data_IF_455419006939
#
_entry.id   IF_455419006939
#
_cell.length_a   1.000
_cell.length_b   1.000
_cell.length_c   1.000
_cell.angle_alpha   90.00
_cell.angle_beta   90.00
_cell.angle_gamma   90.00
#
_symmetry.space_group_name_H-M   'P 1'
#
loop_
_entity.id
_entity.type
_entity.pdbx_description
1 polymer ?
#
# COMPACT_ATOMS: atom_id res chain seq x y z
N UNK A 1 13.56 19.75 3.68
CA UNK A 1 11.54 19.65 4.23
C UNK A 1 11.66 20.36 5.26
N UNK A 2 10.40 20.92 5.61
CA UNK A 2 9.55 22.24 6.56
C UNK A 2 10.25 21.35 7.84
N UNK A 3 10.86 22.35 8.42
CA UNK A 3 11.58 22.00 10.06
C UNK A 3 10.44 22.38 10.60
N UNK A 4 8.83 23.00 10.91
CA UNK A 4 7.88 23.19 11.66
C UNK A 4 7.27 21.78 11.12
N UNK A 5 7.36 21.19 12.61
CA UNK A 5 6.41 19.73 12.45
C UNK A 5 4.81 19.90 13.35
N UNK A 6 4.48 19.86 12.45
CA UNK A 6 2.65 20.09 12.24
C UNK A 6 2.06 18.53 13.27
N UNK A 7 2.21 17.43 13.15
CA UNK A 7 1.79 16.55 13.94
C UNK A 7 2.76 15.22 13.91
N UNK A 8 2.67 15.22 15.27
CA UNK A 8 3.36 13.75 15.71
C UNK A 8 2.78 12.41 16.23
N UNK A 9 2.86 10.88 15.43
CA UNK A 9 1.99 10.15 15.77
C UNK A 9 2.90 9.17 16.17
N UNK A 10 2.46 8.31 17.66
CA UNK A 10 2.77 7.22 18.05
C UNK A 10 1.47 5.94 17.84
N UNK A 11 2.45 4.91 18.13
CA UNK A 11 1.25 3.57 18.12
C UNK A 11 1.32 3.00 16.99
N UNK A 12 0.34 2.69 16.68
CA UNK A 12 -0.33 1.36 15.75
C UNK A 12 0.46 0.81 16.13
N UNK A 13 0.84 -1.09 14.73
CA UNK A 13 0.82 -2.42 15.16
C UNK A 13 2.49 -2.24 14.95
N UNK A 14 3.24 -1.38 15.01
CA UNK A 14 4.84 -1.22 15.22
C UNK A 14 5.68 -0.95 16.41
N UNK A 15 4.95 0.18 16.90
CA UNK A 15 5.31 0.94 18.38
C UNK A 15 4.26 0.57 19.05
N UNK A 16 3.85 0.08 19.88
CA UNK A 16 2.38 0.06 20.62
C UNK A 16 2.56 -0.68 21.63
N UNK A 17 3.82 -1.56 21.77
CA UNK A 17 3.76 -2.26 22.94
C UNK A 17 3.75 -1.77 24.35
N UNK A 18 3.46 -2.46 25.41
CA UNK A 18 3.35 -1.70 26.78
C UNK A 18 5.12 -0.83 27.17
N UNK A 19 5.99 -1.75 26.73
CA UNK A 19 7.20 -1.00 26.75
C UNK A 19 7.65 0.48 25.59
N UNK A 20 7.00 0.17 24.66
CA UNK A 20 6.91 1.81 23.95
C UNK A 20 6.09 2.90 24.48
N UNK A 21 4.85 2.36 24.86
CA UNK A 21 4.27 3.25 25.80
C UNK A 21 4.80 4.04 27.14
N UNK A 22 5.16 2.88 27.42
CA UNK A 22 5.73 3.33 28.62
C UNK A 22 7.31 4.84 28.35
N UNK A 23 8.13 4.34 27.62
CA UNK A 23 8.81 4.53 27.27
C UNK A 23 8.73 6.47 26.49
N UNK A 24 7.47 6.83 25.90
CA UNK A 24 6.86 7.71 25.69
C UNK A 24 6.40 7.95 26.52
N UNK A 25 5.43 7.60 27.51
CA UNK A 25 5.27 8.22 28.53
C UNK A 25 6.23 8.84 29.83
N UNK A 26 7.29 8.37 29.73
CA UNK A 26 8.66 8.53 30.74
C UNK A 26 8.66 10.16 30.08
N UNK A 27 8.80 10.60 28.76
CA UNK A 27 8.98 11.99 28.38
C UNK A 27 8.02 12.63 28.83
N UNK A 28 6.65 12.01 28.36
CA UNK A 28 5.42 12.70 28.69
C UNK A 28 4.66 13.21 29.91
N UNK A 29 5.90 12.80 30.89
CA UNK A 29 6.06 12.59 32.55
C UNK A 29 6.98 13.66 32.67
N UNK A 30 8.07 14.06 32.26
CA UNK A 30 8.88 15.04 32.42
C UNK A 30 8.54 16.16 32.06
N UNK A 31 7.88 16.14 30.64
CA UNK A 31 6.98 17.31 30.30
C UNK A 31 6.07 17.97 31.06
N UNK A 32 5.03 17.00 32.13
CA UNK A 32 3.83 17.95 32.64
C UNK A 32 4.84 18.04 34.03
N UNK A 33 5.58 17.71 34.67
CA UNK A 33 6.37 18.00 35.54
C UNK A 33 7.10 19.55 35.53
N UNK A 34 7.27 19.90 34.00
CA UNK A 34 7.42 21.33 33.97
C UNK A 34 7.32 21.40 32.94
N UNK A 35 5.79 22.02 33.29
CA UNK A 35 4.80 23.16 32.68
C UNK A 35 5.09 22.95 31.07
N UNK A 36 5.43 21.81 30.05
CA UNK A 36 5.98 21.58 29.05
C UNK A 36 4.25 20.90 28.39
N UNK A 37 4.04 21.35 26.86
CA UNK A 37 2.91 21.00 26.47
C UNK A 37 3.62 20.31 24.76
N UNK A 38 2.89 19.65 24.56
CA UNK A 38 2.60 19.31 22.60
C UNK A 38 2.81 20.45 22.12
N UNK A 39 3.76 21.30 20.77
CA UNK A 39 3.35 22.27 20.33
C UNK A 39 3.22 22.08 19.06
N UNK A 40 3.09 20.52 18.85
CA UNK A 40 2.73 20.15 17.13
C UNK A 40 1.33 19.13 18.27
N UNK A 41 0.43 18.80 16.70
CA UNK A 41 -0.75 18.51 16.77
C UNK A 41 -0.18 16.58 17.50
N UNK A 42 -0.86 15.74 18.28
CA UNK A 42 0.26 14.69 18.73
C UNK A 42 -1.10 13.60 18.74
N UNK A 43 -1.12 12.28 18.76
CA UNK A 43 -1.63 11.32 18.71
C UNK A 43 -1.39 10.15 19.21
N UNK A 44 -1.87 9.16 19.60
CA UNK A 44 -1.47 8.14 20.60
C UNK A 44 -2.59 7.08 19.92
N UNK A 45 -2.15 5.51 19.12
CA UNK A 45 -3.01 4.94 18.77
C UNK A 45 -2.56 3.53 19.68
N UNK A 46 -3.29 3.36 20.65
CA UNK A 46 -2.59 1.54 20.91
C UNK A 46 -3.24 0.59 20.18
N UNK A 47 -2.42 -0.45 20.22
CA UNK A 47 -2.37 -1.43 18.84
C UNK A 47 -3.32 -2.47 19.19
N UNK A 48 -4.08 -2.09 20.48
CA UNK A 48 -5.15 -3.12 20.97
C UNK A 48 -6.52 -3.11 22.09
N UNK A 49 -7.35 -4.00 21.99
CA UNK A 49 -7.88 -3.26 23.84
C UNK A 49 -7.12 -3.50 24.54
N UNK A 50 -6.54 -4.70 24.80
CA UNK A 50 -5.83 -5.33 26.14
C UNK A 50 -4.42 -4.23 26.04
N UNK A 51 -4.27 -3.97 25.15
CA UNK A 51 -3.00 -2.77 25.45
C UNK A 51 -3.78 -1.34 25.67
N UNK A 52 -5.05 -0.65 25.36
CA UNK A 52 -5.21 0.14 25.29
C UNK A 52 -5.73 0.44 27.12
N UNK A 53 -6.60 -0.57 27.13
CA UNK A 53 -7.25 -1.48 28.49
C UNK A 53 -6.15 -1.11 29.94
N UNK A 54 -4.67 -2.19 29.27
CA UNK A 54 -3.94 -1.98 30.56
C UNK A 54 -3.16 -0.31 30.51
N UNK A 55 -2.83 -0.03 29.64
CA UNK A 55 -2.16 1.17 29.99
C UNK A 55 -3.34 2.38 30.03
N UNK A 56 -4.70 2.22 30.08
CA UNK A 56 -5.59 2.87 30.81
C UNK A 56 -5.59 2.73 32.62
N UNK A 57 -5.66 1.53 32.95
CA UNK A 57 -5.62 1.39 33.88
C UNK A 57 -4.49 1.63 35.29
N UNK A 58 -3.20 1.78 34.16
CA UNK A 58 -1.83 2.04 35.08
C UNK A 58 -2.01 3.73 34.76
N UNK A 59 -2.95 3.90 34.18
CA UNK A 59 -2.35 5.85 34.29
C UNK A 59 -1.76 6.53 33.02
N UNK A 60 -1.46 5.98 31.95
CA UNK A 60 -0.75 5.65 31.26
C UNK A 60 -1.51 6.93 30.38
N UNK A 61 -2.41 6.88 29.83
CA UNK A 61 -3.40 7.58 28.74
C UNK A 61 -3.94 9.17 29.38
N UNK A 62 -3.64 9.18 30.55
CA UNK A 62 -3.97 10.64 30.72
C UNK A 62 -2.81 11.47 30.58
N UNK A 63 -1.60 10.70 30.95
CA UNK A 63 -0.32 11.40 30.76
C UNK A 63 -0.04 12.08 29.45
N UNK A 64 -0.54 11.24 28.42
CA UNK A 64 -0.40 12.17 27.17
C UNK A 64 -1.75 12.78 27.04
N UNK A 65 -2.95 13.25 27.18
CA UNK A 65 -3.81 13.87 27.04
C UNK A 65 -3.43 15.32 27.83
N UNK A 66 -3.33 15.29 29.46
CA UNK A 66 -2.47 16.03 29.94
C UNK A 66 -1.53 17.13 29.25
N UNK A 67 -0.87 16.58 28.09
CA UNK A 67 0.75 16.97 27.48
C UNK A 67 -0.36 17.61 26.29
N UNK A 68 -1.12 17.28 25.55
CA UNK A 68 -2.23 17.50 24.57
C UNK A 68 -2.72 16.92 23.07
N UNK A 69 -1.92 15.45 23.69
CA UNK A 69 -2.39 13.82 23.10
C UNK A 69 -3.27 13.99 22.92
N UNK A 70 -3.90 13.28 21.66
CA UNK A 70 -5.61 12.39 21.59
C UNK A 70 -4.94 11.22 21.34
N UNK A 71 -5.82 10.82 22.41
CA UNK A 71 -5.84 8.87 21.90
C UNK A 71 -6.82 8.16 20.67
N UNK A 72 -6.40 7.96 19.99
CA UNK A 72 -7.32 7.71 18.92
C UNK A 72 -7.49 5.73 18.96
N UNK A 73 -8.33 5.46 18.48
CA UNK A 73 -9.10 4.03 18.51
C UNK A 73 -7.66 3.06 18.26
N UNK A 74 -8.00 1.79 18.67
CA UNK A 74 -7.48 0.53 18.13
C UNK A 74 -7.19 0.07 17.21
N UNK A 75 -6.71 0.59 16.17
CA UNK A 75 -7.13 0.50 14.31
C UNK A 75 -5.72 1.18 13.80
N UNK A 76 -5.30 0.92 13.01
CA UNK A 76 -4.77 1.61 11.85
C UNK A 76 -4.50 2.71 11.60
N UNK A 77 -5.44 3.48 11.74
CA UNK A 77 -5.73 4.58 11.58
C UNK A 77 -5.22 5.12 10.40
N UNK A 78 -4.35 6.22 10.40
CA UNK A 78 -3.39 7.44 10.14
C UNK A 78 -2.45 6.43 9.51
N UNK A 79 -1.27 5.81 10.23
CA UNK A 79 -0.89 4.01 9.55
C UNK A 79 -1.33 3.86 8.05
N UNK A 80 -2.22 3.78 7.55
CA UNK A 80 -2.80 3.25 6.50
C UNK A 80 -3.43 4.11 5.36
N UNK A 81 -3.53 5.69 6.07
CA UNK A 81 -4.49 6.24 5.74
C UNK A 81 -5.80 6.65 5.98
N UNK A 82 -6.29 5.97 6.93
CA UNK A 82 -7.90 6.55 7.61
C UNK A 82 -7.39 7.63 8.40
N UNK A 83 -7.49 8.74 8.07
CA UNK A 83 -7.25 9.31 8.98
C UNK A 83 -8.23 11.07 8.14
N UNK A 84 -8.94 11.63 8.88
CA UNK A 84 -9.65 12.31 8.45
C UNK A 84 -8.66 13.71 8.68
N UNK A 85 -7.07 14.16 7.82
CA UNK A 85 -6.45 15.02 8.47
C UNK A 85 -6.93 16.59 8.04
N UNK A 86 -7.45 17.37 8.97
CA UNK A 86 -7.59 18.54 8.42
C UNK A 86 -6.91 19.55 7.47
N UNK A 87 -7.51 20.07 6.36
CA UNK A 87 -6.15 20.47 5.35
C UNK A 87 -5.39 19.73 4.45
N UNK A 88 -5.17 18.52 4.87
CA UNK A 88 -4.67 17.17 4.22
C UNK A 88 -5.25 17.91 2.60
N UNK A 89 -6.58 18.15 1.90
CA UNK A 89 -7.24 18.20 0.57
C UNK A 89 -6.25 19.30 -0.08
N UNK A 90 -5.72 20.43 0.97
CA UNK A 90 -4.76 21.52 0.19
C UNK A 90 -3.63 21.61 -0.60
N UNK A 91 -3.08 20.60 -0.28
CA UNK A 91 -1.81 19.40 -0.56
C UNK A 91 -0.55 20.24 -0.46
N UNK A 92 -0.73 21.03 0.82
CA UNK A 92 -0.10 22.10 1.11
C UNK A 92 1.50 21.35 1.84
N UNK A 93 2.66 21.89 1.88
CA UNK A 93 3.60 20.94 2.07
C UNK A 93 4.37 21.22 3.40
N UNK A 94 4.18 20.05 4.61
CA UNK A 94 4.31 20.21 5.38
C UNK A 94 5.38 18.67 5.96
N UNK A 95 5.53 18.49 7.43
CA UNK A 95 6.32 17.90 7.77
C UNK A 95 5.53 17.08 9.47
N UNK A 96 5.27 15.74 9.11
CA UNK A 96 4.84 14.80 10.35
C UNK A 96 5.82 13.62 10.82
N UNK A 97 6.07 13.82 11.92
CA UNK A 97 6.78 12.17 12.03
C UNK A 97 6.20 11.01 13.18
N UNK A 98 6.24 10.19 12.82
CA UNK A 98 5.48 8.70 12.87
C UNK A 98 6.42 7.52 13.96
N UNK A 99 5.83 7.12 14.38
CA UNK A 99 6.34 5.46 15.03
C UNK A 99 5.86 4.39 14.42
N UNK A 100 5.82 4.47 13.02
CA UNK A 100 5.10 3.48 12.19
C UNK A 100 6.41 3.12 11.33
N UNK A 101 6.05 2.63 10.55
CA UNK A 101 7.12 1.82 9.53
C UNK A 101 7.18 1.80 8.23
N UNK A 102 6.24 2.78 7.76
CA UNK A 102 6.44 3.39 6.06
C UNK A 102 5.63 4.73 5.64
N UNK A 103 6.68 4.99 5.41
CA UNK A 103 6.27 7.19 4.76
C UNK A 103 6.46 7.14 3.47
N UNK A 104 6.01 6.48 2.49
CA UNK A 104 5.54 6.53 1.27
C UNK A 104 4.64 8.00 0.87
N UNK A 105 5.09 8.58 -0.07
CA UNK A 105 4.01 9.82 -0.55
C UNK A 105 2.43 9.35 -0.66
N UNK A 106 2.00 9.77 -0.05
CA UNK A 106 0.94 10.20 0.24
C UNK A 106 -0.03 8.86 1.49
N UNK A 107 1.11 8.28 1.95
CA UNK A 107 0.24 7.30 2.31
C UNK A 107 -0.36 7.35 3.69
N UNK A 108 -0.12 8.61 4.34
CA UNK A 108 -0.52 8.33 6.05
C UNK A 108 -2.18 9.32 5.99
N UNK A 109 -1.89 10.65 4.59
CA UNK A 109 -2.93 11.54 4.75
C UNK A 109 -3.53 11.66 2.94
N UNK A 110 -3.08 11.15 2.47
CA UNK A 110 -3.04 11.38 0.95
C UNK A 110 -2.62 12.52 0.28
N UNK A 111 -1.68 13.58 1.22
CA UNK A 111 -1.47 14.80 0.27
C UNK A 111 0.22 13.92 0.41
N UNK A 112 0.18 14.15 -1.30
CA UNK A 112 1.30 14.41 -1.46
C UNK A 112 3.21 15.14 -1.46
N UNK A 113 2.76 15.95 -0.76
CA UNK A 113 3.15 17.19 -0.25
C UNK A 113 4.08 16.87 0.75
N UNK A 114 3.23 16.00 2.19
CA UNK A 114 3.44 15.50 3.59
C UNK A 114 5.10 15.03 3.23
N UNK A 115 6.08 15.25 4.10
CA UNK A 115 7.18 14.85 4.70
C UNK A 115 6.95 13.88 5.65
N UNK A 116 6.64 12.54 5.47
CA UNK A 116 6.50 11.81 6.74
C UNK A 116 7.92 11.05 6.61
N UNK A 117 8.43 11.13 8.48
CA UNK A 117 9.98 10.56 9.02
C UNK A 117 9.24 9.24 9.67
N UNK A 118 10.07 8.57 10.00
CA UNK A 118 9.74 7.05 11.06
C UNK A 118 10.93 7.45 12.23
N UNK A 119 10.57 7.46 13.42
CA UNK A 119 11.27 7.08 14.36
C UNK A 119 10.69 6.52 15.31
N UNK A 120 11.10 5.86 16.87
CA UNK A 120 10.91 5.62 17.76
C UNK A 120 9.79 6.10 18.54
N UNK A 121 8.82 5.58 18.97
CA UNK A 121 7.59 6.49 19.99
C UNK A 121 8.19 7.78 21.26
N UNK A 122 8.96 7.40 21.57
CA UNK A 122 10.10 8.50 22.72
C UNK A 122 10.67 9.30 21.70
N UNK A 123 11.25 9.64 20.61
CA UNK A 123 11.42 10.56 19.87
C UNK A 123 10.72 11.24 19.48
N UNK A 124 9.60 10.58 18.83
CA UNK A 124 8.19 11.29 18.19
C UNK A 124 7.81 12.23 19.31
N UNK A 125 7.83 11.93 20.52
CA UNK A 125 6.80 12.60 21.50
C UNK A 125 7.85 13.46 22.21
N UNK A 126 9.12 13.46 22.38
CA UNK A 126 10.13 14.27 22.45
C UNK A 126 9.89 15.51 21.16
N UNK A 127 9.76 15.25 20.01
CA UNK A 127 9.78 16.41 19.32
C UNK A 127 8.36 16.66 18.72
N UNK A 128 7.51 16.04 19.15
CA UNK A 128 5.76 16.71 19.26
C UNK A 128 6.26 17.89 20.22
N UNK A 129 6.95 18.08 21.35
CA UNK A 129 6.88 18.74 22.60
C UNK A 129 7.48 20.29 22.05
N UNK A 130 8.68 19.84 21.20
CA UNK A 130 9.37 20.74 20.53
C UNK A 130 8.62 21.45 19.38
N UNK A 131 7.97 21.06 18.34
CA UNK A 131 7.08 21.59 17.33
C UNK A 131 7.91 21.47 15.88
N UNK A 132 9.34 21.28 16.25
CA UNK A 132 10.72 21.58 15.22
C UNK A 132 11.46 19.90 14.97
N UNK A 133 11.53 19.71 13.65
CA UNK A 133 12.21 18.68 13.11
C UNK A 133 13.74 18.95 13.19
N UNK A 134 14.14 20.02 13.99
CA UNK A 134 15.46 20.38 14.23
C UNK A 134 15.88 20.25 15.43
N UNK A 135 15.15 20.11 16.63
CA UNK A 135 15.14 19.58 17.80
C UNK A 135 15.80 18.39 18.46
N UNK A 136 17.13 18.44 18.36
CA UNK A 136 17.81 16.76 18.98
C UNK A 136 17.45 16.46 20.58
N UNK A 137 17.11 15.48 21.17
CA UNK A 137 16.47 15.66 22.78
C UNK A 137 17.97 15.14 23.04
N UNK A 138 18.67 14.52 22.65
CA UNK A 138 20.02 14.04 23.56
C UNK A 138 20.79 15.37 23.95
N UNK A 139 20.27 16.88 23.04
CA UNK A 139 21.42 18.20 23.62
C UNK A 139 20.76 19.16 23.56
N UNK A 140 19.85 19.37 23.27
CA UNK A 140 19.28 20.54 23.39
C UNK A 140 17.88 20.58 24.46
N UNK A 141 17.18 21.56 24.68
CA UNK A 141 16.59 22.14 25.73
C UNK A 141 15.40 22.40 24.88
N UNK A 142 14.21 22.44 25.59
CA UNK A 142 12.93 22.84 25.76
C UNK A 142 12.58 24.36 26.48
N UNK A 143 11.71 25.26 26.00
CA UNK A 143 11.30 26.52 26.92
C UNK A 143 9.72 26.07 27.23
N UNK A 144 9.34 25.96 28.63
CA UNK A 144 8.19 26.10 29.25
C UNK A 144 7.45 27.60 29.38
N UNK A 145 6.34 27.77 29.58
CA UNK A 145 5.53 28.75 29.85
C UNK A 145 6.23 29.74 30.77
N UNK A 146 6.85 29.58 31.60
CA UNK A 146 7.79 30.38 32.45
C UNK A 146 9.26 30.39 32.03
N UNK A 147 9.37 30.27 30.58
CA UNK A 147 11.25 30.66 30.22
C UNK A 147 11.91 29.91 30.69
N UNK A 148 11.76 28.79 31.73
CA UNK A 148 12.39 27.79 32.03
C UNK A 148 13.15 27.30 30.95
N UNK A 149 14.47 27.05 30.77
CA UNK A 149 15.19 25.58 29.68
C UNK A 149 15.29 24.36 30.44
N UNK A 150 14.51 23.80 29.85
CA UNK A 150 14.36 22.27 30.18
C UNK A 150 15.16 21.23 29.44
N UNK A 151 15.85 20.57 29.79
CA UNK A 151 16.68 19.35 29.14
C UNK A 151 15.95 18.08 29.60
N UNK A 152 15.51 17.07 28.55
CA UNK A 152 14.77 16.05 28.40
C UNK A 152 15.93 15.38 29.08
N UNK A 153 15.03 14.35 29.95
CA UNK A 153 16.64 12.85 30.52
C UNK A 153 15.98 12.00 29.70
N UNK A 154 16.73 11.00 29.60
CA UNK A 154 16.45 9.64 28.50
C UNK A 154 15.60 9.33 29.19
N UNK A 155 14.22 8.53 28.21
CA UNK A 155 13.15 7.55 28.97
C UNK A 155 13.59 6.08 29.16
N UNK A 156 12.92 6.00 30.41
CA UNK A 156 12.61 5.01 30.85
C UNK A 156 11.57 4.39 30.47
N UNK A 157 11.40 2.73 29.94
CA UNK A 157 10.82 1.86 29.52
C UNK A 157 10.58 0.69 30.39
N UNK A 158 9.03 0.06 30.89
CA UNK A 158 8.69 -1.28 31.13
C UNK A 158 8.80 -2.32 30.09
N UNK A 159 9.01 -3.13 30.32
CA UNK A 159 9.29 -4.14 28.81
C UNK A 159 7.42 -4.70 29.10
N UNK A 160 6.89 -4.99 30.35
CA UNK A 160 6.03 -5.48 30.63
C UNK A 160 4.75 -5.14 31.93
N UNK A 161 3.68 -5.03 31.90
CA UNK A 161 2.99 -4.85 32.99
C UNK A 161 3.33 -5.73 34.49
N UNK A 162 3.65 -4.93 34.98
CA UNK A 162 3.95 -5.40 36.84
C UNK A 162 2.52 -5.96 37.23
N UNK A 163 1.32 -5.41 36.74
CA UNK A 163 0.10 -6.13 37.56
C UNK A 163 0.12 -7.14 36.63
N UNK A 164 0.55 -7.65 35.55
CA UNK A 164 0.00 -8.37 33.64
C UNK A 164 -0.85 -7.57 33.41
N UNK A 165 -1.11 -8.24 32.17
CA UNK A 165 -2.35 -7.46 30.89
C UNK A 165 -3.59 -7.77 31.56
N UNK A 166 -4.26 -6.43 31.10
CA UNK A 166 -5.82 -7.01 31.42
C UNK A 166 -6.85 -6.05 30.32
N UNK A 167 -7.94 -7.07 30.70
CA UNK A 167 -8.89 -6.28 29.51
C UNK A 167 -10.21 -6.98 30.01
N UNK A 168 -11.33 -5.93 29.67
CA UNK A 168 -12.50 -6.53 29.89
C UNK A 168 -13.27 -7.09 28.70
N UNK A 169 -13.48 -6.64 27.86
CA UNK A 169 -14.33 -7.24 26.64
C UNK A 169 -12.80 -7.13 25.66
N UNK A 170 -12.30 -7.94 25.11
CA UNK A 170 -11.50 -8.13 23.52
C UNK A 170 -12.16 -7.80 22.36
N UNK A 171 -13.91 -8.08 22.49
CA UNK A 171 -14.78 -7.78 20.72
C UNK A 171 -14.55 -9.41 20.13
N UNK A 172 -13.95 -10.57 20.94
CA UNK A 172 -13.57 -12.11 20.54
C UNK A 172 -15.49 -12.05 20.29
N UNK A 173 -15.29 -12.59 18.94
CA UNK A 173 -16.80 -13.69 18.65
C UNK A 173 -16.47 -15.08 18.34
N UNK A 174 -16.60 -16.08 19.01
CA UNK A 174 -16.23 -17.58 18.68
C UNK A 174 -17.09 -17.63 17.53
N UNK A 175 -17.21 -18.78 16.41
CA UNK A 175 -17.76 -19.01 15.51
C UNK A 175 -19.00 -19.67 16.34
N UNK A 176 -20.27 -20.14 15.59
CA UNK A 176 -21.18 -20.85 15.99
C UNK A 176 -20.70 -22.33 15.71
N UNK A 177 -20.76 -22.88 16.84
CA UNK A 177 -20.86 -24.60 17.24
C UNK A 177 -21.72 -25.39 15.75
N UNK A 178 -22.23 -25.05 15.35
CA UNK A 178 -23.11 -25.66 13.78
C UNK A 178 -23.14 -24.25 12.86
N UNK A 179 -22.43 -24.52 11.83
CA UNK A 179 -22.37 -23.67 11.22
C UNK A 179 -23.41 -24.05 9.87
N UNK A 180 -24.12 -25.45 9.74
CA UNK A 180 -24.87 -25.62 8.61
C UNK A 180 -25.58 -24.88 8.16
N UNK A 181 -26.15 -24.00 9.41
CA UNK A 181 -27.70 -23.08 9.21
C UNK A 181 -27.07 -21.74 8.83
N UNK A 182 -25.76 -21.24 8.76
CA UNK A 182 -25.56 -19.56 8.75
C UNK A 182 -25.52 -19.78 6.99
N UNK A 183 -26.72 -19.45 6.66
CA UNK A 183 -26.50 -18.51 4.82
C UNK A 183 -25.68 -16.76 5.41
N UNK A 184 -24.95 -16.88 4.04
CA UNK A 184 -24.11 -15.67 3.39
C UNK A 184 -24.72 -14.94 2.64
N UNK A 185 -25.28 -13.63 2.81
CA UNK A 185 -25.98 -13.37 2.07
C UNK A 185 -25.18 -11.97 1.94
N UNK A 186 -25.04 -11.72 0.36
CA UNK A 186 -24.22 -10.77 -0.12
C UNK A 186 -25.35 -10.15 -1.27
N UNK A 187 -25.97 -8.69 -0.57
CA UNK A 187 -26.89 -8.05 -1.75
C UNK A 187 -26.18 -7.83 -3.01
N UNK A 188 -27.10 -7.67 -4.07
CA UNK A 188 -26.66 -7.74 -5.53
C UNK A 188 -26.58 -6.22 -5.46
N UNK A 189 -27.05 -5.54 -5.04
CA UNK A 189 -26.89 -3.81 -5.63
C UNK A 189 -25.66 -3.68 -4.37
N UNK A 190 -25.21 -4.27 -3.23
CA UNK A 190 -24.31 -3.86 -2.63
C UNK A 190 -23.13 -2.67 -3.35
N UNK A 191 -22.76 -1.61 -2.29
CA UNK A 191 -21.84 -1.03 -3.12
C UNK A 191 -20.16 -0.62 -2.67
N UNK A 192 -20.67 -2.12 -1.56
CA UNK A 192 -19.33 -2.48 -0.60
C UNK A 192 -18.78 -4.01 -0.83
N UNK A 193 -19.80 -4.95 -1.66
CA UNK A 193 -19.55 -6.35 -1.01
C UNK A 193 -20.05 -6.63 -2.97
N UNK A 194 -19.01 -7.74 -3.50
CA UNK A 194 -19.32 -8.29 -4.75
C UNK A 194 -18.91 -9.94 -5.47
N UNK A 195 -20.13 -10.44 -5.53
CA UNK A 195 -19.25 -11.71 -5.57
C UNK A 195 -18.14 -11.89 -6.57
N UNK A 196 -16.84 -12.56 -6.78
CA UNK A 196 -16.17 -12.56 -7.74
C UNK A 196 -16.59 -13.27 -8.89
N UNK A 197 -16.90 -13.30 -10.24
CA UNK A 197 -17.00 -13.80 -10.94
C UNK A 197 -15.60 -14.51 -11.71
N UNK A 198 -15.58 -15.64 -11.54
CA UNK A 198 -14.32 -16.23 -12.33
C UNK A 198 -13.74 -15.66 -13.64
N UNK A 199 -12.18 -15.46 -13.30
CA UNK A 199 -11.41 -15.15 -14.36
C UNK A 199 -12.07 -16.37 -15.94
N UNK A 200 -11.94 -15.34 -17.11
CA UNK A 200 -11.21 -15.88 -18.30
C UNK A 200 -9.86 -16.91 -18.29
N UNK A 201 -10.19 -18.50 -18.95
CA UNK A 201 -9.15 -19.12 -18.96
C UNK A 201 -8.33 -18.87 -20.45
N UNK A 202 -7.05 -18.93 -20.32
CA UNK A 202 -6.59 -18.93 -21.34
C UNK A 202 -6.68 -19.48 -22.43
N UNK A 203 -6.30 -18.48 -23.52
CA UNK A 203 -7.66 -19.09 -25.23
C UNK A 203 -6.28 -19.86 -25.71
N UNK A 204 -5.38 -20.32 -25.56
CA UNK A 204 -4.09 -21.34 -26.36
C UNK A 204 -3.51 -21.18 -27.29
N UNK A 205 -3.61 -19.32 -27.12
CA UNK A 205 -2.41 -19.04 -27.98
C UNK A 205 -1.67 -18.07 -27.63
N UNK A 206 -0.66 -17.78 -28.13
CA UNK A 206 0.16 -16.56 -28.19
C UNK A 206 -0.52 -15.01 -28.11
N UNK A 207 -0.03 -14.20 -27.51
CA UNK A 207 -0.92 -12.91 -26.99
C UNK A 207 -0.10 -12.16 -27.70
N UNK A 208 -1.00 -11.35 -28.79
CA UNK A 208 -1.04 -10.75 -30.02
C UNK A 208 -1.61 -9.35 -29.77
N UNK A 209 -0.39 -8.18 -30.50
CA UNK A 209 -0.99 -6.90 -30.78
C UNK A 209 -1.55 -6.25 -29.03
N UNK A 210 -1.16 -6.70 -28.12
CA UNK A 210 -1.51 -5.46 -27.01
C UNK A 210 -0.94 -4.27 -26.79
N UNK A 211 -1.60 -3.65 -26.60
CA UNK A 211 -1.84 -2.00 -26.17
C UNK A 211 -0.70 -1.89 -24.81
N UNK A 212 0.34 -1.13 -24.99
CA UNK A 212 1.06 -0.64 -23.60
C UNK A 212 -0.31 0.25 -22.87
N UNK A 213 -0.62 -0.17 -21.41
CA UNK A 213 -1.26 0.45 -20.88
C UNK A 213 -0.62 1.81 -20.00
N UNK A 214 0.37 1.31 -19.47
CA UNK A 214 1.52 2.33 -19.08
C UNK A 214 3.02 1.52 -18.61
N UNK A 215 3.87 3.11 -19.23
CA UNK A 215 5.23 2.26 -18.19
C UNK A 215 5.81 3.05 -17.50
N UNK A 216 5.62 2.33 -16.10
CA UNK A 216 5.80 3.00 -14.80
C UNK A 216 7.50 3.20 -14.45
N UNK A 217 7.77 4.53 -14.56
CA UNK A 217 9.27 5.09 -13.70
C UNK A 217 9.46 4.74 -12.95
N UNK A 218 10.42 4.40 -12.49
CA UNK A 218 11.27 4.60 -11.22
C UNK A 218 10.08 3.56 -9.88
N UNK A 219 10.15 3.87 -8.87
CA UNK A 219 9.49 2.96 -7.56
C UNK A 219 7.95 3.60 -8.04
N UNK A 220 7.41 1.94 -8.21
CA UNK A 220 5.82 1.07 -8.33
C UNK A 220 5.48 0.68 -7.03
N UNK A 221 4.98 0.94 -6.31
CA UNK A 221 4.40 0.35 -5.18
C UNK A 221 3.13 -0.10 -5.06
N UNK A 222 2.61 -0.96 -4.62
CA UNK A 222 1.20 -1.06 -4.38
C UNK A 222 0.05 -0.28 -3.70
N UNK A 223 0.66 0.80 -3.14
CA UNK A 223 0.02 1.84 -2.63
C UNK A 223 -0.25 2.87 -4.18
N UNK A 224 1.04 3.05 -5.13
CA UNK A 224 0.55 3.32 -6.31
C UNK A 224 0.19 2.73 -8.12
N UNK A 225 -0.19 1.29 -7.66
CA UNK A 225 -1.02 0.09 -8.17
C UNK A 225 -2.36 0.27 -7.96
N UNK A 226 -2.84 0.19 -6.11
CA UNK A 226 -4.07 0.06 -5.73
C UNK A 226 -4.10 0.68 -4.33
N UNK A 227 -4.33 2.02 -4.46
CA UNK A 227 -4.17 3.17 -3.38
C UNK A 227 -5.43 2.64 -2.26
N UNK A 228 -4.68 2.48 -0.74
CA UNK A 228 -5.26 2.68 0.45
C UNK A 228 -6.35 3.88 0.59
N UNK A 229 -6.29 4.15 1.97
CA UNK A 229 -7.28 5.22 2.34
C UNK A 229 -8.64 5.21 1.73
N UNK A 230 -9.26 6.37 1.14
CA UNK A 230 -10.54 6.29 0.75
C UNK A 230 -11.05 5.34 0.06
N UNK A 231 -10.47 4.30 -0.85
CA UNK A 231 -10.71 3.10 -1.22
C UNK A 231 -10.44 1.67 -0.76
N UNK A 232 -10.36 1.72 0.65
CA UNK A 232 -10.41 0.40 1.23
C UNK A 232 -11.96 0.28 1.95
N UNK A 233 -13.14 0.99 1.63
CA UNK A 233 -14.36 1.31 1.13
C UNK A 233 -15.00 0.17 0.18
N UNK A 234 -13.86 -0.02 -0.92
CA UNK A 234 -14.26 -0.92 -2.26
C UNK A 234 -13.75 -2.16 -1.73
N UNK A 235 -12.77 -2.27 -0.84
CA UNK A 235 -12.03 -3.86 -1.00
C UNK A 235 -12.64 -5.12 -1.04
N UNK A 236 -14.29 -4.95 -0.92
CA UNK A 236 -14.73 -6.44 -1.38
C UNK A 236 -15.30 -6.56 -2.32
N UNK A 237 -15.62 -5.07 -3.16
CA UNK A 237 -15.95 -4.87 -4.45
C UNK A 237 -14.71 -4.48 -5.78
N UNK A 238 -14.67 -5.39 -6.55
CA UNK A 238 -13.82 -5.90 -6.87
C UNK A 238 -13.75 -4.75 -8.39
N UNK A 239 -14.73 -4.26 -8.70
CA UNK A 239 -15.11 -3.56 -10.13
C UNK A 239 -15.04 -2.04 -9.48
N UNK A 240 -15.34 -1.75 -8.21
CA UNK A 240 -15.23 -0.05 -7.63
C UNK A 240 -13.46 0.16 -7.55
N UNK A 241 -13.33 -0.96 -6.87
CA UNK A 241 -11.55 -0.78 -6.37
C UNK A 241 -10.60 -0.31 -7.51
N UNK A 242 -11.90 -1.06 -8.64
CA UNK A 242 -10.30 -0.60 -10.15
C UNK A 242 -10.62 0.17 -10.67
N UNK A 243 -11.10 1.29 -10.15
CA UNK A 243 -11.70 2.53 -10.41
C UNK A 243 -9.75 3.28 -9.97
N UNK A 244 -9.20 2.71 -9.04
CA UNK A 244 -7.90 3.48 -8.49
C UNK A 244 -6.46 2.59 -9.04
N UNK A 245 -6.98 2.18 -9.99
CA UNK A 245 -5.95 0.85 -10.88
C UNK A 245 -4.53 1.94 -11.13
N UNK A 246 -3.45 2.04 -11.01
CA UNK A 246 -2.00 3.04 -11.29
C UNK A 246 -2.46 3.94 -10.99
N UNK A 247 -3.33 4.92 -10.81
CA UNK A 247 -3.74 6.23 -10.45
C UNK A 247 -2.40 7.01 -9.93
N UNK A 248 -1.34 6.40 -8.93
CA UNK A 248 -0.50 6.98 -8.51
C UNK A 248 0.88 6.62 -9.16
N UNK A 249 0.45 5.70 -10.15
CA UNK A 249 1.98 5.34 -11.09
C UNK A 249 2.52 6.41 -12.04
N UNK A 250 4.22 6.53 -11.93
CA UNK A 250 4.40 8.09 -12.62
C UNK A 250 4.85 7.21 -14.36
N UNK A 251 4.03 7.96 -15.04
CA UNK A 251 4.42 7.60 -16.52
C UNK A 251 5.31 8.08 -17.36
N UNK A 252 6.19 6.97 -17.52
CA UNK A 252 7.78 7.49 -18.49
C UNK A 252 7.80 8.19 -19.58
N UNK A 253 6.64 8.55 -20.05
CA UNK A 253 6.22 9.59 -21.03
C UNK A 253 5.95 11.17 -21.42
N UNK A 254 5.50 11.18 -19.59
CA UNK A 254 4.78 12.56 -19.42
C UNK A 254 5.19 12.81 -17.96
N UNK A 255 6.12 12.16 -16.95
CA UNK A 255 5.80 12.43 -16.21
C UNK A 255 4.99 12.67 -14.87
N UNK A 256 4.14 12.48 -15.89
CA UNK A 256 2.63 12.70 -14.72
C UNK A 256 1.94 11.27 -14.02
N UNK A 257 1.66 11.32 -13.38
CA UNK A 257 0.47 10.67 -12.37
C UNK A 257 -1.16 10.58 -12.92
N UNK A 258 -1.56 9.05 -13.47
CA UNK A 258 -3.08 9.20 -14.06
C UNK A 258 -2.95 9.83 -15.15
N UNK A 259 -2.16 9.64 -16.21
CA UNK A 259 -2.23 10.23 -17.56
C UNK A 259 -1.10 9.63 -18.28
N UNK A 260 -1.88 8.70 -19.20
CA UNK A 260 -1.99 7.74 -20.35
C UNK A 260 -2.20 8.03 -21.56
N UNK A 261 -1.32 7.86 -22.27
CA UNK A 261 -2.09 7.60 -23.83
C UNK A 261 -2.98 6.33 -24.39
N UNK A 262 -4.12 6.32 -24.35
CA UNK A 262 -5.46 5.76 -25.32
C UNK A 262 -4.94 5.51 -26.69
N UNK A 263 -3.99 4.44 -27.07
CA UNK A 263 -3.63 4.70 -28.52
C UNK A 263 -5.05 4.21 -29.58
N UNK A 264 -5.82 4.18 -29.12
CA UNK A 264 -7.23 3.83 -30.17
C UNK A 264 -7.90 5.24 -30.11
N UNK A 265 -7.87 6.21 -29.45
CA UNK A 265 -8.30 7.34 -29.56
C UNK A 265 -7.26 8.49 -30.05
N UNK A 266 -5.99 8.35 -29.46
CA UNK A 266 -4.45 9.79 -29.61
C UNK A 266 -4.84 10.06 -28.72
N UNK A 267 -5.71 10.44 -27.39
CA UNK A 267 -5.93 10.70 -26.09
C UNK A 267 -5.20 10.32 -25.09
N UNK A 268 -4.76 11.66 -24.41
CA UNK A 268 -4.32 11.07 -23.12
C UNK A 268 -5.26 11.12 -22.30
N UNK A 269 -5.64 10.36 -21.08
CA UNK A 269 -6.69 10.21 -20.18
C UNK A 269 -6.20 9.09 -18.93
N UNK A 270 -7.10 9.12 -18.30
CA UNK A 270 -6.97 8.66 -16.83
C UNK A 270 -7.12 7.17 -16.85
N UNK A 271 -5.63 6.50 -16.10
CA UNK A 271 -5.44 5.13 -16.15
C UNK A 271 -6.64 4.27 -16.47
N UNK A 272 -7.73 4.17 -14.94
CA UNK A 272 -8.73 3.31 -14.63
C UNK A 272 -9.28 3.51 -16.24
N UNK A 273 -9.75 4.26 -16.73
CA UNK A 273 -10.61 5.00 -18.23
C UNK A 273 -10.34 4.39 -19.40
N UNK A 274 -8.73 4.50 -19.36
CA UNK A 274 -7.75 3.73 -20.49
C UNK A 274 -8.23 2.27 -20.56
N UNK A 275 -8.24 1.38 -19.31
CA UNK A 275 -8.16 0.45 -18.99
C UNK A 275 -9.49 -0.47 -19.09
N UNK A 276 -10.40 0.59 -18.83
CA UNK A 276 -11.72 -0.10 -19.01
C UNK A 276 -12.37 0.06 -20.53
N UNK A 277 -11.71 1.05 -20.99
CA UNK A 277 -12.02 1.14 -22.73
C UNK A 277 -11.53 0.29 -23.70
N UNK A 278 -9.79 -0.51 -22.73
CA UNK A 278 -9.73 -1.27 -23.43
C UNK A 278 -10.33 -3.15 -22.98
N UNK A 279 -10.76 -3.11 -21.80
CA UNK A 279 -11.40 -4.66 -21.57
C UNK A 279 -12.97 -4.27 -22.12
N UNK A 280 -13.46 -3.04 -22.32
CA UNK A 280 -14.89 -3.42 -22.56
C UNK A 280 -15.03 -3.73 -24.14
N UNK A 281 -13.78 -3.18 -25.45
CA UNK A 281 -13.76 -3.16 -26.25
C UNK A 281 -12.72 -4.66 -26.53
N UNK A 282 -12.03 -5.64 -25.16
CA UNK A 282 -11.41 -6.80 -25.29
C UNK A 282 -10.40 -6.94 -26.02
N UNK A 283 -9.49 -5.58 -26.20
CA UNK A 283 -8.16 -5.50 -26.13
C UNK A 283 -7.48 -5.61 -24.64
N UNK A 284 -6.79 -6.52 -25.03
CA UNK A 284 -5.88 -6.92 -23.89
C UNK A 284 -4.49 -5.93 -24.18
N UNK A 285 -4.00 -5.67 -22.81
CA UNK A 285 -2.72 -4.47 -22.13
C UNK A 285 -1.65 -5.41 -21.32
N UNK A 286 -0.44 -4.95 -21.85
CA UNK A 286 0.41 -4.93 -20.78
C UNK A 286 0.54 -3.74 -19.68
N UNK A 287 1.29 -3.91 -18.67
CA UNK A 287 2.33 -2.59 -17.82
C UNK A 287 3.51 -2.97 -17.83
N UNK A 288 4.32 -1.69 -18.44
CA UNK A 288 5.44 -1.88 -17.95
C UNK A 288 6.47 -1.22 -16.75
N UNK A 289 7.35 -2.14 -16.05
CA UNK A 289 7.73 -1.45 -14.99
C UNK A 289 9.08 -1.54 -14.50
N UNK A 290 9.55 -0.70 -13.38
CA UNK A 290 11.11 -0.92 -13.50
C UNK A 290 11.40 -1.33 -12.62
N UNK A 291 12.04 -1.05 -11.62
CA UNK A 291 12.91 -2.01 -10.76
C UNK A 291 11.53 -2.40 -9.01
N UNK A 292 11.62 -3.49 -8.43
CA UNK A 292 11.05 -4.05 -7.07
C UNK A 292 9.62 -3.50 -7.65
N UNK A 293 8.51 -3.70 -8.39
CA UNK A 293 7.52 -3.44 -9.13
C UNK A 293 6.66 -4.25 -8.06
N UNK A 294 5.79 -3.30 -7.27
CA UNK A 294 4.94 -3.58 -6.34
C UNK A 294 5.66 -4.16 -5.30
N UNK A 295 6.58 -3.04 -4.84
CA UNK A 295 6.99 -2.98 -3.14
C UNK A 295 5.61 -2.65 -2.15
N UNK A 296 5.76 -3.24 -1.02
CA UNK A 296 5.34 -2.52 -0.34
C UNK A 296 4.18 -3.58 0.52
N UNK A 297 2.35 -3.27 0.42
CA UNK A 297 1.43 -3.84 0.90
C UNK A 297 1.36 -5.17 0.26
N UNK A 298 0.89 -6.44 1.27
CA UNK A 298 0.41 -7.67 0.44
C UNK A 298 -0.86 -7.24 -0.28
N UNK A 299 -1.61 -6.44 -0.70
CA UNK A 299 -2.57 -6.10 -1.30
C UNK A 299 -2.94 -7.39 -2.44
N UNK A 300 -3.83 -8.13 -2.74
CA UNK A 300 -3.72 -8.56 -4.12
C UNK A 300 -4.80 -8.03 -4.60
N UNK A 301 -5.63 -6.93 -4.16
CA UNK A 301 -6.09 -6.02 -4.81
C UNK A 301 -5.25 -5.15 -6.15
N UNK A 302 -3.63 -5.42 -6.28
CA UNK A 302 -3.34 -4.84 -7.02
C UNK A 302 -2.93 -5.93 -8.20
N UNK A 303 -2.75 -6.90 -7.97
CA UNK A 303 -3.36 -7.99 -9.39
C UNK A 303 -4.52 -8.33 -9.51
N UNK A 304 -5.33 -8.20 -9.27
CA UNK A 304 -6.80 -8.17 -9.24
C UNK A 304 -7.39 -7.61 -10.23
N UNK A 305 -7.24 -6.14 -9.92
CA UNK A 305 -7.28 -4.86 -11.01
C UNK A 305 -7.35 -5.03 -12.41
N UNK A 306 -5.60 -4.99 -12.45
CA UNK A 306 -5.02 -5.16 -13.65
C UNK A 306 -5.52 -6.44 -14.41
N UNK A 307 -5.91 -7.59 -13.73
CA UNK A 307 -6.92 -8.44 -14.45
C UNK A 307 -8.20 -8.85 -14.90
N UNK A 308 -8.78 -8.08 -13.80
CA UNK A 308 -10.27 -7.34 -14.02
C UNK A 308 -9.89 -6.69 -15.36
N UNK A 309 -9.17 -5.67 -15.53
CA UNK A 309 -9.16 -4.67 -16.72
C UNK A 309 -8.34 -5.01 -17.71
N UNK A 310 -8.96 -6.38 -17.88
CA UNK A 310 -8.21 -7.10 -19.43
C UNK A 310 -6.60 -6.64 -19.54
N UNK A 311 -5.69 -6.56 -18.71
CA UNK A 311 -4.26 -6.30 -18.26
C UNK A 311 -3.92 -8.37 -18.75
N UNK A 312 -3.18 -8.63 -19.48
CA UNK A 312 -2.78 -9.67 -19.51
C UNK A 312 -1.59 -10.04 -19.14
N UNK A 313 -0.18 -9.12 -19.22
CA UNK A 313 1.19 -9.03 -18.70
C UNK A 313 1.70 -8.08 -17.57
N UNK A 314 2.50 -8.16 -16.91
CA UNK A 314 2.79 -7.30 -16.54
C UNK A 314 4.72 -7.15 -16.78
N UNK A 315 5.34 -6.75 -17.29
CA UNK A 315 6.43 -6.85 -17.45
C UNK A 315 7.34 -5.71 -16.95
N UNK A 316 8.65 -6.12 -16.30
CA UNK A 316 9.32 -5.18 -15.43
C UNK A 316 10.92 -5.46 -15.31
N UNK A 317 11.66 -4.86 -14.54
CA UNK A 317 13.00 -4.79 -14.49
C UNK A 317 12.97 -5.95 -13.30
N UNK A 318 12.43 -6.11 -12.13
CA UNK A 318 12.34 -6.67 -10.95
C UNK A 318 10.99 -6.62 -10.70
N UNK A 319 10.57 -7.94 -9.89
CA UNK A 319 9.83 -7.59 -8.83
C UNK A 319 9.55 -7.93 -6.99
N UNK A 320 8.75 -7.26 -6.38
CA UNK A 320 8.26 -7.36 -5.18
C UNK A 320 7.87 -9.35 -4.99
N UNK A 321 8.45 -9.96 -4.26
CA UNK A 321 7.85 -11.54 -3.78
C UNK A 321 6.45 -11.19 -4.05
N UNK A 322 5.85 -10.66 -3.09
CA UNK A 322 4.68 -10.66 -2.71
C UNK A 322 3.63 -10.53 -4.12
N UNK A 323 3.79 -9.27 -4.46
CA UNK A 323 3.32 -8.94 -5.29
C UNK A 323 3.28 -9.68 -6.66
N UNK A 324 4.94 -10.22 -7.19
CA UNK A 324 4.63 -11.69 -8.31
C UNK A 324 3.99 -12.69 -7.72
N UNK A 325 3.72 -13.23 -6.97
CA UNK A 325 2.77 -14.47 -6.33
C UNK A 325 1.60 -14.05 -6.71
N UNK A 326 0.91 -13.09 -6.33
CA UNK A 326 -0.35 -12.70 -6.38
C UNK A 326 -0.74 -12.37 -8.05
N UNK A 327 -0.05 -11.43 -8.85
CA UNK A 327 -0.06 -12.01 -10.47
C UNK A 327 0.18 -13.16 -10.95
N UNK A 328 0.27 -14.17 -10.36
CA UNK A 328 0.61 -15.86 -11.30
C UNK A 328 -0.66 -16.00 -10.45
N UNK A 329 -1.15 -15.96 -9.31
CA UNK A 329 -2.63 -16.74 -8.89
C UNK A 329 -3.45 -15.85 -9.69
N UNK A 330 -3.74 -14.55 -10.12
CA UNK A 330 -4.73 -13.96 -10.78
C UNK A 330 -4.55 -14.54 -12.16
N UNK A 331 -3.63 -15.28 -12.81
CA UNK A 331 -3.85 -16.14 -14.04
C UNK A 331 -2.80 -14.58 -14.91
N UNK A 332 -2.02 -13.56 -14.44
CA UNK A 332 -1.61 -12.99 -15.12
C UNK A 332 -0.24 -13.28 -15.45
N UNK A 333 0.63 -12.58 -16.45
CA UNK A 333 1.94 -13.02 -16.91
C UNK A 333 2.62 -11.98 -16.13
N UNK A 334 3.50 -12.49 -14.97
CA UNK A 334 4.59 -11.65 -14.36
C UNK A 334 5.93 -12.00 -14.81
N UNK A 335 6.57 -11.17 -15.72
CA UNK A 335 8.01 -11.12 -16.82
C UNK A 335 8.35 -10.52 -16.51
N UNK A 336 10.04 -10.91 -16.36
CA UNK A 336 11.12 -9.66 -16.02
C UNK A 336 11.92 -9.83 -17.03
N UNK A 337 12.51 -8.96 -17.70
CA UNK A 337 13.15 -8.60 -19.02
C UNK A 337 14.73 -9.20 -19.00
N UNK A 338 15.00 -10.15 -19.79
CA UNK A 338 16.43 -10.42 -19.85
C UNK A 338 17.51 -9.94 -19.43
N UNK A 339 17.44 -8.82 -20.32
CA UNK A 339 18.41 -8.00 -20.26
C UNK A 339 17.43 -6.26 -19.43
N UNK A 340 17.99 -6.12 -18.36
CA UNK A 340 17.12 -4.88 -17.86
C UNK A 340 17.17 -3.52 -18.91
N UNK A 341 17.93 -3.30 -19.44
CA UNK A 341 17.76 -1.85 -20.77
C UNK A 341 16.77 -2.17 -21.77
N UNK A 342 16.40 -3.42 -22.13
CA UNK A 342 14.94 -3.80 -22.73
C UNK A 342 14.11 -2.97 -22.79
N UNK A 343 14.19 -2.34 -21.26
CA UNK A 343 12.47 -1.45 -20.99
C UNK A 343 13.04 -0.67 -21.27
N UNK A 344 14.20 0.40 -22.20
CA UNK A 344 14.27 1.78 -22.99
C UNK A 344 13.89 1.36 -24.04
N UNK A 345 13.82 0.17 -24.72
CA UNK A 345 13.27 -0.05 -26.11
C UNK A 345 11.74 0.07 -26.41
N UNK A 346 10.76 0.17 -25.38
CA UNK A 346 9.38 0.21 -25.41
C UNK A 346 9.11 1.44 -25.62
N UNK A 347 7.95 1.83 -26.56
CA UNK A 347 7.57 3.17 -26.93
C UNK A 347 6.16 2.80 -26.47
N UNK A 348 5.84 4.36 -26.58
CA UNK A 348 4.49 4.55 -26.05
C UNK A 348 3.32 3.99 -26.92
N UNK A 349 3.51 4.03 -28.53
CA UNK A 349 2.51 3.25 -29.57
C UNK A 349 2.55 2.07 -29.63
N UNK A 350 3.24 1.30 -29.30
CA UNK A 350 4.07 -0.01 -29.63
C UNK A 350 2.59 -0.87 -29.38
N UNK A 351 2.76 -2.00 -30.16
CA UNK A 351 1.86 -3.31 -30.19
C UNK A 351 2.80 -4.23 -29.75
N UNK A 352 2.68 -4.70 -28.44
CA UNK A 352 3.07 -5.83 -27.70
C UNK A 352 3.07 -7.14 -27.87
N UNK A 353 3.55 -8.16 -28.39
CA UNK A 353 3.02 -10.20 -28.58
C UNK A 353 3.90 -10.24 -27.69
N UNK A 354 3.67 -11.40 -27.10
CA UNK A 354 4.34 -12.44 -26.67
C UNK A 354 4.19 -13.59 -26.83
N UNK A 355 5.47 -14.23 -27.30
CA UNK A 355 5.32 -15.00 -28.08
C UNK A 355 5.88 -16.79 -26.98
N UNK A 356 5.67 -17.89 -27.38
CA UNK A 356 6.63 -19.03 -26.80
C UNK A 356 5.51 -19.44 -26.10
N UNK A 357 4.18 -19.24 -25.40
CA UNK A 357 3.21 -20.08 -24.70
C UNK A 357 2.72 -20.66 -24.81
N UNK A 358 2.37 -21.27 -25.47
CA UNK A 358 2.61 -22.87 -26.05
C UNK A 358 3.25 -24.01 -25.76
N UNK A 359 4.51 -23.54 -25.87
CA UNK A 359 5.65 -24.56 -24.89
C UNK A 359 6.22 -23.52 -24.13
N UNK A 360 5.22 -22.81 -23.35
CA UNK A 360 5.42 -22.38 -21.67
C UNK A 360 5.81 -23.65 -20.76
N UNK A 361 7.26 -23.79 -20.40
CA UNK A 361 7.58 -24.41 -19.27
C UNK A 361 8.46 -24.00 -18.43
N UNK A 362 9.02 -24.34 -17.24
CA UNK A 362 9.69 -23.68 -16.43
C UNK A 362 11.45 -23.60 -17.02
N UNK A 363 11.96 -22.52 -16.42
CA UNK A 363 13.34 -22.43 -17.06
C UNK A 363 13.61 -22.09 -18.64
N UNK A 364 12.25 -21.85 -19.27
CA UNK A 364 12.31 -21.74 -20.95
C UNK A 364 12.02 -20.13 -20.88
N UNK A 365 12.64 -19.33 -21.67
CA UNK A 365 12.58 -18.01 -21.79
C UNK A 365 10.93 -18.05 -22.69
N UNK A 366 10.67 -16.36 -22.78
CA UNK A 366 9.37 -16.29 -23.55
C UNK A 366 10.34 -15.28 -24.50
N UNK A 367 9.22 -14.57 -25.47
CA UNK A 367 10.01 -13.35 -26.59
C UNK A 367 8.50 -12.63 -26.14
N UNK A 368 9.54 -11.27 -26.19
CA UNK A 368 8.87 -10.00 -26.74
C UNK A 368 8.83 -9.70 -27.86
N UNK A 369 7.86 -9.45 -28.51
CA UNK A 369 7.48 -8.70 -29.78
C UNK A 369 7.47 -7.36 -29.88
N UNK A 370 7.89 -6.01 -30.35
CA UNK A 370 7.80 -5.24 -30.54
C UNK A 370 6.93 -4.56 -31.92
N UNK A 371 6.19 -4.18 -32.07
CA UNK A 371 5.51 -3.32 -33.33
C UNK A 371 5.68 -1.97 -33.59
N UNK A 372 6.78 -1.30 -33.65
CA UNK A 372 6.31 0.25 -33.33
C UNK A 372 5.79 0.72 -34.73
N UNK A 373 4.95 2.08 -34.59
CA UNK A 373 4.04 2.78 -35.25
C UNK A 373 4.98 3.18 -36.86
N UNK A 374 6.33 3.36 -36.72
CA UNK A 374 6.84 3.45 -37.99
C UNK A 374 7.29 2.07 -38.92
N UNK A 375 6.27 1.07 -38.24
CA UNK A 375 6.76 -0.50 -38.62
C UNK A 375 7.77 -0.73 -39.16
N UNK A 376 8.59 -0.22 -37.78
CA UNK A 376 10.11 -1.20 -37.57
C UNK A 376 9.43 -2.47 -36.71
N UNK A 377 10.13 -3.65 -36.55
CA UNK A 377 9.66 -4.91 -35.31
C UNK A 377 11.45 -5.11 -34.91
N UNK A 378 11.23 -5.34 -33.25
CA UNK A 378 12.16 -5.48 -32.70
C UNK A 378 11.60 -6.90 -31.28
N UNK A 379 12.78 -7.49 -31.20
CA UNK A 379 12.30 -8.22 -30.27
C UNK A 379 12.97 -8.98 -29.40
N UNK A 380 12.97 -9.55 -27.77
CA UNK A 380 14.10 -9.68 -26.67
C UNK A 380 13.35 -10.79 -26.16
N UNK A 381 14.03 -11.43 -25.38
CA UNK A 381 13.76 -12.27 -24.73
C UNK A 381 13.24 -12.00 -23.02
N UNK A 382 12.27 -12.88 -22.32
CA UNK A 382 12.20 -12.01 -21.48
C UNK A 382 12.18 -13.55 -20.28
N UNK A 383 12.04 -13.08 -18.78
CA UNK A 383 12.36 -14.15 -18.13
C UNK A 383 11.18 -14.27 -17.53
N UNK A 384 11.14 -15.57 -16.30
CA UNK A 384 9.96 -15.82 -15.50
C UNK A 384 10.50 -17.13 -14.52
N UNK A 385 9.82 -16.85 -13.75
CA UNK A 385 9.47 -17.94 -12.01
C UNK A 385 8.74 -18.72 -12.47
N UNK A 386 7.97 -18.94 -12.98
CA UNK A 386 7.19 -20.32 -12.74
C UNK A 386 7.23 -21.15 -13.00
N UNK A 387 6.14 -21.84 -12.23
CA UNK A 387 6.79 -23.96 -12.05
C UNK A 387 5.61 -24.31 -12.60
N UNK A 388 5.22 -25.73 -12.89
CA UNK A 388 4.11 -26.69 -13.27
C UNK A 388 2.86 -25.71 -12.59
N UNK A 389 3.08 -25.97 -11.60
CA UNK A 389 1.85 -25.46 -11.11
C UNK A 389 1.42 -24.40 -11.36
N UNK A 390 1.79 -23.43 -10.92
CA UNK A 390 1.89 -21.80 -11.73
C UNK A 390 1.38 -21.73 -12.96
N UNK A 391 2.43 -22.64 -14.00
CA UNK A 391 1.32 -22.46 -15.53
C UNK A 391 0.34 -23.24 -15.40
N UNK A 392 0.08 -24.05 -14.26
CA UNK A 392 -1.47 -24.11 -14.13
C UNK A 392 -2.24 -23.67 -14.15
N UNK A 393 -1.99 -22.49 -13.08
CA UNK A 393 -2.83 -21.66 -12.73
C UNK A 393 -3.16 -20.34 -13.95
N UNK A 394 -2.33 -20.21 -14.74
CA UNK A 394 -1.95 -19.03 -16.13
C UNK A 394 -3.27 -19.49 -16.56
N UNK A 395 -2.94 -20.87 -17.26
CA UNK A 395 -3.96 -21.98 -18.29
C UNK A 395 -5.35 -21.50 -17.54
N UNK A 396 -5.31 -21.99 -16.61
CA UNK A 396 -7.06 -21.78 -15.61
C UNK A 396 -7.14 -20.97 -15.84
N UNK A 397 -7.08 -19.82 -15.80
CA UNK A 397 -7.23 -18.65 -16.10
C UNK A 397 -7.01 -17.57 -14.42
N UNK A 398 -6.53 -18.24 -13.32
CA UNK A 398 -6.40 -18.50 -11.86
C UNK A 398 -6.13 -19.47 -11.02
N UNK A 399 -5.29 -19.29 -10.09
CA UNK A 399 -5.45 -20.45 -9.37
C UNK A 399 -6.38 -20.85 -8.50
N UNK A 400 -7.67 -20.09 -8.84
CA UNK A 400 -9.05 -20.41 -7.86
C UNK A 400 -10.16 -21.29 -9.09
N UNK A 401 -9.68 -20.71 -10.78
CA UNK A 401 -10.18 -22.00 -11.40
C UNK A 401 -9.32 -22.93 -11.29
N UNK A 402 -8.42 -23.36 -11.29
CA UNK A 402 -7.43 -24.43 -11.48
C UNK A 402 -8.02 -25.10 -10.11
N UNK A 403 -8.85 -24.93 -8.67
CA UNK A 403 -8.86 -25.68 -7.93
C UNK A 403 -10.26 -25.86 -8.10
N UNK A 404 -11.19 -25.00 -8.02
CA UNK A 404 -12.55 -25.33 -8.97
C UNK A 404 -12.44 -26.36 -10.00
N UNK A 405 -11.60 -26.58 -10.75
CA UNK A 405 -11.74 -27.89 -11.71
C UNK A 405 -11.17 -29.22 -11.36
N UNK A 406 -10.39 -29.17 -10.63
CA UNK A 406 -9.84 -30.13 -9.65
C UNK A 406 -10.86 -30.83 -8.62
N UNK A 407 -11.72 -29.90 -7.81
CA UNK A 407 -12.71 -30.74 -6.81
C UNK A 407 -14.21 -30.84 -8.26
N UNK A 408 -14.04 -30.18 -8.93
CA UNK A 408 -15.51 -31.15 -10.19
C UNK A 408 -14.93 -32.45 -10.97
N UNK A 409 -13.71 -32.91 -10.85
CA UNK A 409 -13.53 -33.88 -11.40
C UNK A 409 -13.56 -34.88 -9.85
#
# INVERSE_FOLDING_TARGET
WPKKLEVGLIGSCTNSSYEDITRAASIARQALENGLRAKSGFTVTPGSEQVRYTIERDGLLEIFEKIGGVVLANACGPCIGQWARKGADREEKNSIITSFNRNFAKRNDGNPNTHAFVASPEVVTAMSLAGDLTFNPLTDTLVNQEGKKIKLKEPEGIEMPVKGFAVDDNGYVSPADDGSGVEIKIHPNSERLQLLAPFPAWEGTDLHDLRLLIKAMGKCTTDHISMAGPWLRYRGHLDRISNNLLIGAINAFNDKTNLVLNTETGKYQPVPEVARYYKERKIGSVIVGDENYGEGSSREHAAMEPRYMNVRAVLVRSFARIHESNLKKQGLLALTFADPADYDRIRETDRISILGLKTFAPGKFLTIKLRHEDGTEEEFRVNHSYNETQIGWFRAGSALNLIRKQKKK
#
